data_IF_995849832998
#
_entry.id   IF_995849832998
#
_cell.length_a   1.000
_cell.length_b   1.000
_cell.length_c   1.000
_cell.angle_alpha   90.00
_cell.angle_beta   90.00
_cell.angle_gamma   90.00
#
_symmetry.space_group_name_H-M   'P 1'
#
loop_
_entity.id
_entity.type
_entity.pdbx_description
1 polymer ?
#
# COMPACT_ATOMS: atom_id res chain seq x y z
N UNK A 1 -21.74 -42.50 17.25
CA UNK A 1 -21.21 -41.51 16.51
C UNK A 1 -22.08 -40.28 16.53
N UNK A 2 -21.74 -39.23 17.38
CA UNK A 2 -21.83 -37.88 18.09
C UNK A 2 -21.32 -36.67 17.92
N UNK A 3 -21.51 -36.54 16.15
CA UNK A 3 -21.24 -35.27 15.36
C UNK A 3 -22.33 -34.49 15.63
N UNK A 4 -23.11 -34.04 16.08
CA UNK A 4 -24.21 -32.97 15.92
C UNK A 4 -24.28 -32.04 17.02
N UNK A 5 -24.73 -30.00 17.59
CA UNK A 5 -25.22 -29.96 18.26
C UNK A 5 -24.06 -28.99 18.71
N UNK A 6 -22.67 -28.46 18.32
CA UNK A 6 -21.80 -28.15 19.03
C UNK A 6 -21.08 -26.84 18.67
N UNK A 7 -21.95 -26.63 17.85
CA UNK A 7 -21.78 -24.46 17.76
C UNK A 7 -23.30 -23.58 18.10
N UNK A 8 -23.64 -24.13 19.21
CA UNK A 8 -24.49 -22.71 19.98
C UNK A 8 -23.59 -21.38 19.71
N UNK A 9 -23.99 -20.76 21.21
CA UNK A 9 -23.33 -19.43 20.64
C UNK A 9 -21.54 -19.15 20.78
N UNK A 10 -21.56 -19.90 21.37
CA UNK A 10 -20.03 -20.42 21.67
C UNK A 10 -18.89 -20.26 20.19
N UNK A 11 -19.82 -21.04 18.97
CA UNK A 11 -19.47 -21.53 17.76
C UNK A 11 -19.26 -20.22 17.27
N UNK A 12 -20.76 -19.59 17.47
CA UNK A 12 -20.86 -18.24 16.63
C UNK A 12 -19.90 -16.77 16.95
N UNK A 13 -19.35 -16.91 18.31
CA UNK A 13 -18.42 -16.27 18.73
C UNK A 13 -17.09 -16.51 18.69
N UNK A 14 -16.90 -17.78 18.52
CA UNK A 14 -15.05 -18.10 18.25
C UNK A 14 -15.07 -17.62 16.56
N UNK A 15 -16.25 -17.91 15.78
CA UNK A 15 -16.36 -17.40 14.32
C UNK A 15 -15.91 -16.09 13.93
N UNK A 16 -16.82 -15.17 15.00
CA UNK A 16 -16.69 -14.03 14.69
C UNK A 16 -14.84 -13.39 15.12
N UNK A 17 -14.52 -14.06 16.58
CA UNK A 17 -13.29 -13.49 16.63
C UNK A 17 -12.44 -13.85 15.62
N UNK A 18 -12.19 -14.94 15.06
CA UNK A 18 -11.70 -15.94 13.89
C UNK A 18 -11.27 -14.53 12.81
N UNK A 19 -12.93 -13.95 12.58
CA UNK A 19 -13.14 -13.20 11.26
C UNK A 19 -12.18 -12.05 11.59
N UNK A 20 -12.58 -11.30 12.66
CA UNK A 20 -11.42 -10.09 13.31
C UNK A 20 -10.45 -10.26 13.31
N UNK A 21 -9.91 -11.34 13.68
CA UNK A 21 -8.47 -11.70 13.58
C UNK A 21 -8.12 -11.65 12.78
N UNK A 22 -8.84 -12.37 11.64
CA UNK A 22 -7.93 -12.57 10.07
C UNK A 22 -8.07 -11.00 9.34
N UNK A 23 -9.09 -10.26 9.58
CA UNK A 23 -9.16 -9.33 9.25
C UNK A 23 -8.02 -8.28 9.88
N UNK A 24 -7.48 -8.11 10.86
CA UNK A 24 -6.43 -7.08 11.65
C UNK A 24 -5.46 -7.95 11.49
N UNK A 25 -5.14 -8.95 11.04
CA UNK A 25 -3.72 -9.36 10.23
C UNK A 25 -3.51 -8.88 9.15
N UNK A 26 -4.88 -8.47 8.12
CA UNK A 26 -4.75 -8.46 7.19
C UNK A 26 -4.28 -7.12 6.78
N UNK A 27 -4.99 -6.42 7.87
CA UNK A 27 -4.80 -4.85 7.72
C UNK A 27 -3.44 -4.52 8.39
N UNK A 28 -3.08 -5.23 9.64
CA UNK A 28 -1.59 -5.14 10.24
C UNK A 28 -0.55 -5.63 9.39
N UNK A 29 -0.37 -5.98 8.58
CA UNK A 29 0.51 -6.91 7.63
C UNK A 29 0.18 -5.46 6.33
N UNK A 30 -0.92 -4.64 5.85
CA UNK A 30 -0.94 -4.00 5.01
C UNK A 30 -0.68 -2.55 5.59
N UNK A 31 -0.90 -1.80 6.91
CA UNK A 31 -0.32 -1.23 7.45
C UNK A 31 1.51 -0.82 7.87
N UNK A 32 1.78 -2.66 8.33
CA UNK A 32 3.15 -2.42 8.57
C UNK A 32 3.85 -2.28 7.31
N UNK A 33 3.38 -3.11 6.12
CA UNK A 33 3.76 -3.32 5.08
C UNK A 33 4.33 -1.27 4.66
N UNK A 34 3.00 -1.04 4.32
CA UNK A 34 3.22 0.62 4.43
C UNK A 34 4.06 1.63 4.91
N UNK A 35 4.16 1.32 6.62
CA UNK A 35 4.90 1.76 7.55
C UNK A 35 5.90 1.26 7.45
N UNK A 36 6.55 -0.13 6.79
CA UNK A 36 7.83 -0.05 6.36
C UNK A 36 8.65 1.00 5.01
N UNK A 37 7.42 0.86 4.11
CA UNK A 37 7.88 1.91 2.78
C UNK A 37 8.05 3.25 3.20
N UNK A 38 7.25 3.71 3.79
CA UNK A 38 6.86 4.78 4.38
C UNK A 38 7.99 5.34 5.93
N UNK A 39 8.85 4.90 6.23
CA UNK A 39 9.63 4.79 7.21
C UNK A 39 9.89 6.23 6.42
N UNK A 40 9.55 7.32 7.26
CA UNK A 40 10.36 8.28 6.69
C UNK A 40 11.80 8.55 7.13
N UNK A 41 12.52 9.11 5.38
CA UNK A 41 14.16 9.08 5.83
C UNK A 41 14.38 10.62 6.69
N UNK A 42 13.87 10.42 7.99
CA UNK A 42 14.41 11.31 8.33
C UNK A 42 15.69 11.23 9.07
N UNK A 43 16.39 11.95 9.07
CA UNK A 43 18.11 11.98 9.49
C UNK A 43 18.90 10.69 9.11
N UNK A 44 20.15 11.51 7.61
CA UNK A 44 22.02 11.55 7.96
C UNK A 44 21.91 10.03 7.37
N UNK A 45 21.84 9.76 6.08
CA UNK A 45 22.85 8.92 5.25
C UNK A 45 22.50 9.92 4.27
N UNK A 46 23.71 10.15 2.91
CA UNK A 46 23.46 10.59 2.04
C UNK A 46 23.11 9.19 0.70
N UNK A 47 22.09 9.40 0.46
CA UNK A 47 21.38 8.92 -0.16
C UNK A 47 22.06 8.79 -1.63
N UNK A 48 22.89 7.44 -2.35
CA UNK A 48 23.46 7.50 -3.57
C UNK A 48 22.66 8.37 -4.28
N UNK A 49 22.62 9.18 -4.94
CA UNK A 49 22.19 9.66 -6.22
C UNK A 49 21.08 8.76 -6.90
N UNK A 50 19.70 9.07 -6.52
CA UNK A 50 18.84 8.04 -7.50
C UNK A 50 18.82 9.09 -8.76
N UNK A 51 18.62 8.51 -9.64
CA UNK A 51 18.69 9.67 -11.19
C UNK A 51 17.51 9.89 -10.77
N UNK A 52 17.77 11.29 -10.69
CA UNK A 52 16.66 12.56 -10.91
C UNK A 52 15.41 12.48 -11.25
N UNK A 53 15.32 11.51 -12.51
CA UNK A 53 14.32 10.93 -13.76
C UNK A 53 13.50 10.25 -12.73
N UNK A 54 13.36 9.65 -11.37
CA UNK A 54 12.89 8.63 -10.63
C UNK A 54 11.81 9.92 -9.56
N UNK A 55 12.67 10.74 -9.58
CA UNK A 55 11.76 11.75 -8.43
C UNK A 55 10.61 12.57 -9.64
N UNK A 56 11.17 12.77 -10.62
CA UNK A 56 10.46 13.65 -11.66
C UNK A 56 9.21 12.61 -12.05
N UNK A 57 9.23 11.53 -12.18
CA UNK A 57 8.22 10.51 -12.68
C UNK A 57 7.42 10.27 -11.09
N UNK A 58 7.88 10.19 -10.03
CA UNK A 58 6.95 10.05 -8.71
C UNK A 58 6.18 11.17 -8.90
N UNK A 59 6.66 12.63 -9.50
CA UNK A 59 6.30 14.02 -8.93
C UNK A 59 4.47 14.12 -9.99
N UNK A 60 5.46 13.67 -11.24
CA UNK A 60 4.31 13.26 -11.74
C UNK A 60 3.33 12.74 -12.06
N UNK A 61 3.17 11.03 -11.37
CA UNK A 61 2.73 10.21 -10.94
C UNK A 61 1.23 11.08 -9.37
N UNK A 62 1.99 12.00 -8.94
CA UNK A 62 1.18 12.29 -7.43
C UNK A 62 0.27 13.48 -8.05
N UNK A 63 1.03 13.91 -9.11
CA UNK A 63 -0.43 15.50 -9.49
C UNK A 63 -1.56 14.26 -10.95
N UNK A 64 -1.38 13.47 -11.35
CA UNK A 64 -1.95 12.27 -11.99
C UNK A 64 -3.12 11.87 -11.19
N UNK A 65 -2.25 10.99 -10.10
CA UNK A 65 -3.51 11.39 -8.79
C UNK A 65 -4.45 12.33 -8.54
N UNK A 66 -4.01 12.97 -8.45
CA UNK A 66 -4.42 14.69 -7.80
C UNK A 66 -5.32 14.92 -9.01
N UNK A 67 -5.48 14.55 -9.73
CA UNK A 67 -6.23 15.10 -11.42
C UNK A 67 -5.78 16.44 -11.47
N UNK A 68 -4.31 17.12 -11.24
CA UNK A 68 -4.25 18.48 -12.04
C UNK A 68 -3.56 18.13 -13.55
N UNK A 69 -3.39 16.85 -13.95
CA UNK A 69 -2.82 16.16 -14.85
C UNK A 69 -3.40 15.27 -15.81
N UNK A 70 -4.05 15.42 -16.76
CA UNK A 70 -4.66 14.71 -17.90
C UNK A 70 -3.92 13.65 -18.09
N UNK A 71 -4.61 12.52 -18.79
CA UNK A 71 -3.85 11.02 -19.04
C UNK A 71 -2.95 11.21 -20.39
N UNK A 72 -3.21 11.75 -21.12
CA UNK A 72 -2.55 12.30 -22.16
C UNK A 72 -1.22 13.21 -21.79
N UNK A 73 -0.99 13.77 -21.10
CA UNK A 73 -0.12 15.33 -20.73
C UNK A 73 0.89 14.30 -19.86
N UNK A 74 0.22 13.24 -18.85
CA UNK A 74 1.10 12.33 -18.22
C UNK A 74 1.88 11.57 -19.05
N UNK A 75 1.24 10.71 -20.26
CA UNK A 75 2.02 10.28 -21.30
C UNK A 75 3.10 10.52 -21.57
N UNK A 76 2.98 11.79 -22.35
CA UNK A 76 3.60 12.83 -23.16
C UNK A 76 4.88 13.35 -22.04
N UNK A 77 4.97 13.50 -20.92
CA UNK A 77 5.78 13.85 -19.75
C UNK A 77 6.51 12.58 -19.62
N UNK A 78 6.29 11.25 -19.35
CA UNK A 78 6.79 10.35 -18.86
C UNK A 78 7.50 9.55 -19.89
N UNK A 79 7.65 10.03 -21.13
CA UNK A 79 8.32 9.54 -22.31
C UNK A 79 9.14 10.57 -22.66
N UNK A 80 9.23 11.72 -22.88
CA UNK A 80 10.32 12.79 -22.72
C UNK A 80 11.22 11.73 -21.17
N UNK A 81 10.44 12.01 -20.63
CA UNK A 81 11.84 11.60 -19.23
C UNK A 81 12.21 10.39 -19.49
N UNK A 82 11.67 9.23 -20.13
CA UNK A 82 11.98 8.20 -20.50
C UNK A 82 13.16 7.98 -21.79
N UNK A 83 13.09 9.30 -22.37
CA UNK A 83 14.24 9.49 -23.69
C UNK A 83 15.56 9.92 -23.33
N UNK A 84 15.59 10.44 -22.06
CA UNK A 84 16.52 11.18 -21.62
C UNK A 84 17.40 10.49 -20.51
#
# INVERSE_FOLDING_TARGET
>A
MHGWYGAGWGGWLLMMVMFVLFWSAIVGLAVYGIYLVRRPAASGRPEPERPAHHDAERILAERFARGEIDEDEFLARRATLRRS
#
